data_IF_742706674706
#
_entry.id   IF_742706674706
#
_cell.length_a   1.000
_cell.length_b   1.000
_cell.length_c   1.000
_cell.angle_alpha   90.00
_cell.angle_beta   90.00
_cell.angle_gamma   90.00
#
_symmetry.space_group_name_H-M   'P 1'
#
loop_
_entity.id
_entity.type
_entity.pdbx_description
1 polymer ?
#
# COMPACT_ATOMS: atom_id res chain seq x y z
N UNK A 1 -57.13 27.32 25.02
CA UNK A 1 -55.84 27.25 24.91
C UNK A 1 -55.24 25.91 24.60
N UNK A 2 -54.71 26.00 23.23
CA UNK A 2 -54.34 24.85 22.66
C UNK A 2 -53.02 25.17 21.83
N UNK A 3 -52.13 24.36 22.69
CA UNK A 3 -50.54 25.20 21.86
C UNK A 3 -49.91 24.17 20.79
N UNK A 4 -49.91 24.32 19.40
CA UNK A 4 -49.76 24.13 18.60
C UNK A 4 -48.29 23.11 18.64
N UNK A 5 -48.26 22.20 17.62
CA UNK A 5 -46.81 21.87 17.16
C UNK A 5 -47.29 21.32 15.39
N UNK A 6 -46.43 22.37 14.12
CA UNK A 6 -46.53 21.81 12.91
C UNK A 6 -45.11 21.46 13.05
N UNK A 7 -45.22 20.15 12.63
CA UNK A 7 -44.21 19.34 11.97
C UNK A 7 -43.47 20.01 10.30
N UNK A 8 -42.76 20.88 10.98
CA UNK A 8 -41.54 20.94 9.47
C UNK A 8 -40.43 19.82 9.28
N UNK A 9 -41.04 18.63 8.37
CA UNK A 9 -40.28 17.44 7.47
C UNK A 9 -39.78 17.95 6.60
N UNK A 10 -38.76 18.15 6.89
CA UNK A 10 -37.43 18.77 5.72
C UNK A 10 -36.61 18.04 5.96
N UNK A 11 -36.19 16.74 5.67
CA UNK A 11 -35.25 16.39 5.57
C UNK A 11 -34.48 16.20 4.21
N UNK A 12 -33.34 17.23 4.04
CA UNK A 12 -32.69 17.55 2.81
C UNK A 12 -31.68 16.28 3.18
N UNK A 13 -32.15 15.24 2.19
CA UNK A 13 -31.21 13.77 2.33
C UNK A 13 -30.34 14.39 1.30
N UNK A 14 -29.02 15.30 1.51
CA UNK A 14 -28.16 15.20 0.74
C UNK A 14 -27.53 14.13 0.76
N UNK A 15 -27.80 13.34 0.11
CA UNK A 15 -26.90 11.91 -0.71
C UNK A 15 -26.17 12.19 -1.37
N UNK A 16 -24.73 12.60 -1.23
CA UNK A 16 -23.73 12.65 -2.23
C UNK A 16 -23.12 11.82 -2.42
N UNK A 17 -23.90 11.08 -3.56
CA UNK A 17 -23.85 9.83 -4.21
C UNK A 17 -22.44 10.05 -4.88
N UNK A 18 -21.29 9.78 -4.54
CA UNK A 18 -20.37 10.00 -5.49
C UNK A 18 -19.87 9.39 -6.29
N UNK A 19 -20.68 8.48 -6.80
CA UNK A 19 -20.16 7.46 -7.90
C UNK A 19 -19.03 7.73 -8.60
N UNK A 20 -17.93 8.15 -8.39
CA UNK A 20 -16.32 8.25 -8.61
C UNK A 20 -16.11 6.89 -9.30
N UNK A 21 -15.81 6.38 -10.61
CA UNK A 21 -15.74 5.21 -11.01
C UNK A 21 -14.58 4.67 -10.26
N UNK A 22 -14.55 3.19 -9.75
CA UNK A 22 -13.29 2.59 -8.74
C UNK A 22 -12.02 2.63 -9.61
N UNK A 23 -10.71 2.91 -8.94
CA UNK A 23 -9.56 2.53 -9.57
C UNK A 23 -9.75 0.91 -10.19
N UNK A 24 -8.50 0.41 -10.95
CA UNK A 24 -8.15 -1.19 -10.65
C UNK A 24 -8.36 -1.84 -9.51
N UNK A 25 -7.41 -1.15 -8.62
CA UNK A 25 -7.20 -1.72 -7.12
C UNK A 25 -8.22 -1.83 -6.18
N UNK A 26 -8.72 -0.66 -6.32
CA UNK A 26 -10.36 -0.23 -5.41
C UNK A 26 -11.18 -1.45 -6.10
N UNK A 27 -11.74 -1.82 -7.48
CA UNK A 27 -12.00 -2.61 -7.72
C UNK A 27 -12.02 -4.05 -7.24
N UNK A 28 -10.31 -4.07 -7.33
CA UNK A 28 -10.11 -5.43 -6.82
C UNK A 28 -10.56 -6.00 -5.63
N UNK A 29 -10.14 -4.89 -4.89
CA UNK A 29 -10.57 -5.18 -3.22
C UNK A 29 -12.18 -5.41 -3.18
N UNK A 30 -12.86 -5.09 -3.88
CA UNK A 30 -14.49 -5.35 -3.90
C UNK A 30 -14.92 -6.47 -4.34
N UNK A 31 -14.03 -6.76 -5.13
CA UNK A 31 -15.02 -8.15 -5.83
C UNK A 31 -14.34 -8.99 -4.93
N UNK A 32 -13.70 -8.85 -4.03
CA UNK A 32 -13.13 -10.43 -3.37
C UNK A 32 -13.73 -10.31 -1.81
N UNK A 33 -14.32 -9.67 -1.75
CA UNK A 33 -15.15 -8.98 -0.73
C UNK A 33 -16.79 -9.94 -0.81
N UNK A 34 -17.22 -9.93 -2.33
CA UNK A 34 -17.75 -10.11 -2.67
C UNK A 34 -18.19 -11.54 -3.23
N UNK A 35 -17.09 -12.44 -3.22
CA UNK A 35 -16.54 -13.50 -3.70
C UNK A 35 -15.39 -14.75 -2.89
N UNK A 36 -15.83 -14.33 -1.20
CA UNK A 36 -15.48 -14.75 -0.25
C UNK A 36 -15.84 -16.38 0.11
N UNK A 37 -15.94 -17.04 -0.44
CA UNK A 37 -16.76 -18.37 -0.09
C UNK A 37 -16.08 -20.06 0.31
N UNK A 38 -14.74 -19.99 0.86
CA UNK A 38 -14.55 -21.45 1.24
C UNK A 38 -13.15 -21.45 1.37
N UNK A 39 -12.76 -22.66 1.98
CA UNK A 39 -11.47 -22.94 2.58
C UNK A 39 -10.10 -23.01 1.44
N UNK A 40 -10.02 -23.28 -0.12
CA UNK A 40 -9.40 -23.51 -0.88
C UNK A 40 -8.94 -22.59 -1.31
N UNK A 41 -9.43 -21.46 -1.19
CA UNK A 41 -8.93 -19.89 -2.12
C UNK A 41 -7.94 -19.22 -0.56
N UNK A 42 -8.05 -20.11 0.79
CA UNK A 42 -6.93 -19.59 2.25
C UNK A 42 -5.43 -19.84 1.76
N UNK A 43 -5.58 -21.30 1.06
CA UNK A 43 -3.60 -21.43 0.98
C UNK A 43 -3.25 -20.38 -0.18
N UNK A 44 -4.29 -20.26 -1.43
CA UNK A 44 -3.85 -19.48 -2.22
C UNK A 44 -3.34 -18.00 -1.52
N UNK A 45 -4.39 -17.40 -0.95
CA UNK A 45 -3.87 -15.95 -0.62
C UNK A 45 -2.81 -15.99 0.55
N UNK A 46 -2.61 -17.06 1.36
CA UNK A 46 -1.21 -17.38 1.86
C UNK A 46 0.05 -17.36 1.53
N UNK A 47 0.42 -18.19 0.05
CA UNK A 47 0.59 -18.40 -0.97
C UNK A 47 1.28 -16.81 -1.31
N UNK A 48 0.08 -16.45 -1.96
CA UNK A 48 0.26 -15.16 -2.73
C UNK A 48 1.58 -13.76 -1.66
N UNK A 49 0.49 -13.51 -0.50
CA UNK A 49 1.28 -12.73 1.11
C UNK A 49 2.49 -13.42 0.96
N UNK A 50 3.15 -14.74 0.89
CA UNK A 50 4.02 -15.16 1.44
C UNK A 50 5.24 -14.65 0.69
N UNK A 51 4.71 -14.94 -1.04
CA UNK A 51 5.57 -14.06 -1.84
C UNK A 51 6.26 -12.92 -1.35
N UNK A 52 5.36 -11.89 -0.98
CA UNK A 52 5.69 -10.36 -0.68
C UNK A 52 6.70 -10.32 0.74
N UNK A 53 6.17 -10.87 1.70
CA UNK A 53 6.79 -10.76 2.94
C UNK A 53 7.74 -11.94 3.41
N UNK A 54 8.29 -12.65 2.51
CA UNK A 54 9.82 -13.45 2.61
C UNK A 54 10.62 -12.89 1.88
N UNK A 55 12.04 -12.84 1.95
CA UNK A 55 13.14 -12.35 0.81
C UNK A 55 12.79 -12.96 -0.14
N UNK A 56 13.48 -11.88 -1.45
CA UNK A 56 13.21 -12.10 -2.39
C UNK A 56 14.17 -13.46 -3.02
N UNK A 57 13.33 -14.36 -4.12
CA UNK A 57 14.36 -15.80 -3.51
C UNK A 57 15.53 -15.83 -4.53
N UNK A 58 15.60 -14.91 -5.80
CA UNK A 58 16.50 -14.89 -6.55
C UNK A 58 17.46 -13.65 -6.33
N UNK A 59 17.58 -13.21 -5.51
CA UNK A 59 18.50 -11.75 -5.19
C UNK A 59 19.68 -11.78 -3.52
N UNK A 60 20.30 -11.05 -3.93
CA UNK A 60 21.28 -11.15 -2.43
C UNK A 60 20.60 -10.05 -1.59
N UNK A 61 20.50 -10.60 0.07
CA UNK A 61 19.70 -9.43 0.93
C UNK A 61 20.28 -8.35 0.85
N UNK A 62 20.47 -7.46 0.41
CA UNK A 62 21.37 -6.19 0.51
C UNK A 62 20.93 -5.71 1.65
N UNK A 63 19.45 -5.38 1.70
CA UNK A 63 18.85 -4.53 2.72
C UNK A 63 18.36 -3.96 2.48
N UNK A 64 17.85 -2.59 3.52
CA UNK A 64 17.02 -1.33 3.62
C UNK A 64 18.20 -0.07 3.71
N UNK A 65 19.52 -0.52 4.67
CA UNK A 65 20.37 0.40 4.86
C UNK A 65 21.10 0.93 3.52
N UNK A 66 21.99 -0.55 3.24
CA UNK A 66 22.41 -0.47 1.61
C UNK A 66 22.18 -0.05 0.77
N UNK A 67 20.91 -0.34 0.46
CA UNK A 67 19.89 0.24 -0.53
C UNK A 67 19.91 1.89 -0.92
N UNK A 68 19.61 2.13 0.47
CA UNK A 68 19.13 3.86 0.84
C UNK A 68 20.33 4.14 0.65
N UNK A 69 21.63 4.18 1.38
CA UNK A 69 23.00 4.01 0.57
C UNK A 69 23.44 4.37 -0.19
N UNK A 70 23.82 3.49 -1.22
CA UNK A 70 23.41 3.20 -2.95
C UNK A 70 22.84 3.99 -3.43
N UNK A 71 21.55 4.44 -3.47
CA UNK A 71 20.72 5.56 -4.07
C UNK A 71 20.99 7.20 -3.40
N UNK A 72 22.05 6.87 -2.74
CA UNK A 72 22.21 8.78 -1.60
C UNK A 72 20.93 9.05 -1.02
N UNK A 73 19.96 7.94 -0.05
CA UNK A 73 19.28 8.17 0.53
C UNK A 73 19.34 8.53 2.39
N UNK A 74 20.64 8.35 2.68
CA UNK A 74 20.71 7.27 3.76
C UNK A 74 20.48 8.08 4.83
N UNK A 75 19.99 9.41 4.75
CA UNK A 75 19.20 10.80 5.06
C UNK A 75 18.10 10.19 5.67
N UNK A 76 17.22 9.07 5.25
CA UNK A 76 15.91 8.58 5.53
C UNK A 76 15.98 7.65 6.41
N UNK A 77 17.24 6.74 6.23
CA UNK A 77 17.31 5.53 6.77
C UNK A 77 16.37 5.36 8.62
N UNK A 78 16.49 6.38 9.21
CA UNK A 78 15.80 6.76 10.50
C UNK A 78 14.92 6.23 10.52
N UNK A 79 13.64 7.04 9.56
CA UNK A 79 12.60 7.25 9.12
C UNK A 79 12.15 6.10 8.46
N UNK A 80 12.73 5.32 7.41
CA UNK A 80 12.44 4.09 6.72
C UNK A 80 12.50 3.11 7.44
N UNK A 81 13.60 3.18 8.29
CA UNK A 81 13.87 1.97 9.39
C UNK A 81 12.56 1.51 10.27
N UNK A 82 12.35 2.79 11.00
CA UNK A 82 10.80 3.03 11.67
C UNK A 82 9.40 2.56 11.46
N UNK A 83 9.43 3.03 9.89
CA UNK A 83 8.12 2.45 9.44
C UNK A 83 8.65 1.43 8.74
N UNK A 84 9.22 0.80 8.44
CA UNK A 84 9.87 -0.68 7.81
C UNK A 84 9.19 -1.72 8.94
N UNK A 85 9.51 -1.25 10.53
CA UNK A 85 9.75 -2.29 11.17
C UNK A 85 8.23 -1.88 11.65
N UNK A 86 7.51 -1.12 11.98
CA UNK A 86 6.29 -0.71 12.36
C UNK A 86 5.20 -1.47 11.46
N UNK A 87 5.25 -1.73 10.24
CA UNK A 87 4.61 -2.37 9.31
C UNK A 87 5.06 -4.32 9.21
N UNK A 88 6.31 -4.23 9.18
CA UNK A 88 6.89 -5.66 9.35
C UNK A 88 6.14 -6.57 10.99
N UNK A 89 6.36 -5.39 12.20
CA UNK A 89 5.36 -6.04 12.72
C UNK A 89 3.66 -6.17 13.14
N UNK A 90 3.20 -5.45 12.16
CA UNK A 90 1.73 -5.47 12.12
C UNK A 90 1.61 -7.16 11.32
N UNK A 91 2.52 -7.37 10.57
CA UNK A 91 2.34 -8.18 9.29
C UNK A 91 2.49 -9.55 9.89
N UNK A 92 3.65 -9.57 11.05
CA UNK A 92 3.97 -11.12 12.01
C UNK A 92 3.04 -10.86 13.24
N UNK A 93 1.67 -10.20 13.41
CA UNK A 93 0.80 -10.65 14.48
C UNK A 93 0.09 -11.73 13.53
N UNK A 94 -0.19 -13.06 14.27
CA UNK A 94 -1.10 -13.79 14.08
C UNK A 94 -2.32 -13.56 14.05
N UNK A 95 -2.68 -12.49 13.12
CA UNK A 95 -4.31 -12.22 13.81
C UNK A 95 -4.58 -11.30 12.55
N UNK A 96 -4.19 -11.11 11.58
CA UNK A 96 -4.80 -10.93 10.47
C UNK A 96 -5.85 -11.37 9.92
N UNK A 97 -7.27 -11.20 9.63
CA UNK A 97 -8.05 -11.28 8.72
C UNK A 97 -7.78 -11.49 7.59
N UNK A 98 -8.34 -12.36 6.76
CA UNK A 98 -8.17 -13.15 5.95
C UNK A 98 -8.75 -11.96 4.31
N UNK A 99 -9.41 -11.28 5.15
CA UNK A 99 -9.60 -9.69 4.25
C UNK A 99 -8.67 -8.54 4.58
N UNK A 100 -8.04 -8.60 5.61
CA UNK A 100 -6.61 -7.92 5.43
C UNK A 100 -5.54 -8.28 5.13
N UNK A 101 -5.53 -9.12 4.77
CA UNK A 101 -4.23 -9.98 4.30
C UNK A 101 -4.26 -10.40 2.96
N UNK A 102 -5.75 -9.96 2.25
CA UNK A 102 -6.18 -9.73 1.03
C UNK A 102 -5.76 -8.63 0.52
N UNK A 103 -5.87 -7.61 1.30
CA UNK A 103 -5.41 -5.41 0.89
C UNK A 103 -4.26 -5.77 1.01
N UNK A 104 -3.46 -6.51 2.02
CA UNK A 104 -2.08 -5.97 2.32
C UNK A 104 -1.46 -6.75 0.59
N UNK A 105 -1.62 -7.63 -0.20
CA UNK A 105 -1.52 -8.73 -1.59
C UNK A 105 -1.97 -7.32 -2.36
N UNK A 106 -2.91 -6.81 -2.36
CA UNK A 106 -3.26 -5.83 -3.32
C UNK A 106 -2.69 -4.85 -3.20
N UNK A 107 -2.32 -4.05 -1.84
CA UNK A 107 -1.49 -3.07 -1.61
C UNK A 107 0.29 -3.38 -2.13
N UNK A 108 1.45 -4.71 -1.63
CA UNK A 108 2.27 -5.05 -1.79
C UNK A 108 2.40 -5.02 -3.38
N UNK A 109 1.79 -5.60 -3.93
CA UNK A 109 1.24 -5.55 -5.56
C UNK A 109 1.53 -4.38 -6.11
N UNK A 110 0.74 -3.78 -5.92
CA UNK A 110 0.43 -2.27 -6.33
C UNK A 110 1.88 -1.47 -6.25
N UNK A 111 2.55 -1.06 -5.21
CA UNK A 111 3.90 -0.87 -4.60
C UNK A 111 4.65 -1.60 -5.80
N UNK A 112 5.22 -2.76 -5.86
CA UNK A 112 6.26 -3.41 -6.34
C UNK A 112 5.55 -3.00 -7.82
N UNK A 113 4.42 -2.69 -8.90
CA UNK A 113 3.90 -2.70 -10.13
C UNK A 113 4.46 -1.43 -10.13
N UNK A 114 3.99 -0.26 -9.63
CA UNK A 114 4.01 0.75 -9.50
C UNK A 114 5.78 1.53 -9.57
N UNK A 115 6.69 0.54 -8.62
CA UNK A 115 8.47 0.34 -8.20
C UNK A 115 8.88 0.52 -10.03
N UNK A 116 8.11 -0.94 -10.63
CA UNK A 116 9.12 -1.30 -11.18
C UNK A 116 9.21 -0.69 -13.14
N UNK A 117 7.32 0.30 -13.05
CA UNK A 117 6.60 0.94 -14.26
C UNK A 117 6.88 1.96 -14.29
N UNK A 118 7.17 2.93 -12.93
CA UNK A 118 7.24 4.35 -13.23
C UNK A 118 8.59 4.56 -12.34
N UNK A 119 9.26 4.08 -11.10
CA UNK A 119 10.10 4.67 -10.13
C UNK A 119 11.23 4.56 -10.72
N UNK A 120 11.88 3.13 -10.93
CA UNK A 120 12.55 2.51 -11.95
C UNK A 120 13.44 2.47 -12.50
N UNK A 121 12.13 2.81 -13.60
CA UNK A 121 13.16 3.51 -15.05
C UNK A 121 13.74 4.76 -14.50
N UNK A 122 13.45 5.94 -13.80
CA UNK A 122 13.86 7.43 -13.60
C UNK A 122 14.69 7.14 -12.35
N UNK A 123 15.22 6.26 -11.94
CA UNK A 123 16.63 5.85 -11.23
C UNK A 123 17.18 5.57 -12.05
N UNK A 124 17.33 4.74 -13.21
CA UNK A 124 18.14 4.03 -14.50
C UNK A 124 18.53 5.41 -15.16
N UNK A 125 17.34 6.17 -14.98
CA UNK A 125 18.14 7.59 -16.45
C UNK A 125 18.61 8.30 -15.13
N UNK A 126 18.81 8.54 -14.20
CA UNK A 126 19.93 9.34 -13.54
C UNK A 126 18.70 10.10 -12.92
N UNK A 127 18.04 10.29 -12.44
CA UNK A 127 17.20 11.47 -11.52
C UNK A 127 17.68 11.35 -10.58
N UNK A 128 17.36 12.63 -9.54
CA UNK A 128 17.99 13.28 -8.89
C UNK A 128 17.14 12.27 -7.45
N UNK A 129 17.67 12.46 -6.08
CA UNK A 129 16.93 12.09 -5.10
C UNK A 129 15.52 12.51 -4.71
N UNK A 130 15.91 13.26 -5.08
CA UNK A 130 14.48 14.68 -4.36
C UNK A 130 13.35 14.62 -5.79
N UNK A 131 13.91 14.18 -6.96
CA UNK A 131 12.83 13.36 -8.33
C UNK A 131 12.21 12.58 -7.52
N UNK A 132 12.83 11.35 -7.47
CA UNK A 132 12.42 10.47 -6.92
C UNK A 132 11.81 10.16 -5.42
N UNK A 133 12.04 10.90 -4.80
CA UNK A 133 10.82 10.90 -3.38
C UNK A 133 9.55 11.39 -3.79
N UNK A 134 9.67 12.70 -4.99
CA UNK A 134 8.50 13.22 -4.93
C UNK A 134 7.83 12.76 -6.39
N UNK A 135 8.63 11.90 -7.22
CA UNK A 135 7.67 10.37 -7.61
C UNK A 135 7.08 9.40 -6.96
N UNK A 136 7.97 8.80 -5.49
CA UNK A 136 7.78 8.04 -4.74
C UNK A 136 6.12 8.53 -4.39
N UNK A 137 6.06 9.87 -3.97
CA UNK A 137 4.57 10.52 -3.35
C UNK A 137 4.12 10.63 -4.09
N UNK A 138 3.90 11.33 -5.17
CA UNK A 138 2.69 11.64 -5.93
C UNK A 138 2.23 10.25 -6.52
N UNK A 139 2.90 9.63 -7.04
CA UNK A 139 2.56 8.56 -8.06
C UNK A 139 2.17 7.20 -7.43
N UNK A 140 2.62 7.09 -6.09
CA UNK A 140 3.12 5.92 -5.49
C UNK A 140 2.39 5.86 -4.39
N UNK A 141 2.73 6.27 -2.91
CA UNK A 141 1.91 6.89 -1.63
C UNK A 141 0.72 7.03 -1.77
N UNK A 142 0.95 8.52 -2.45
CA UNK A 142 -1.00 9.26 -2.79
C UNK A 142 -1.78 8.23 -3.74
N UNK A 143 -1.81 8.10 -4.32
CA UNK A 143 -2.86 7.09 -5.25
C UNK A 143 -3.11 5.94 -4.49
N UNK A 144 -2.10 5.49 -4.06
CA UNK A 144 -2.16 3.70 -3.42
C UNK A 144 -3.20 4.28 -1.91
N UNK A 145 -3.06 4.97 -1.53
CA UNK A 145 -3.53 5.67 -0.21
C UNK A 145 -5.03 5.97 -0.57
N UNK A 146 -4.82 6.54 -1.76
CA UNK A 146 -6.19 7.43 -1.96
C UNK A 146 -6.90 6.33 -2.58
N UNK A 147 -6.93 5.31 -3.02
CA UNK A 147 -7.75 4.04 -3.14
C UNK A 147 -8.18 3.26 -2.25
N UNK A 148 -7.29 3.10 -0.91
CA UNK A 148 -7.33 1.89 0.22
C UNK A 148 -8.65 2.80 1.18
N UNK A 149 -7.85 3.92 1.13
CA UNK A 149 -9.12 4.83 2.17
C UNK A 149 -10.58 4.91 2.52
N UNK A 150 -11.17 4.43 1.64
CA UNK A 150 -12.51 4.06 1.44
C UNK A 150 -13.01 2.41 1.33
N UNK A 151 -11.86 1.39 1.91
CA UNK A 151 -11.90 0.43 2.28
C UNK A 151 -11.61 0.25 3.49
N UNK A 152 -10.36 0.82 4.00
CA UNK A 152 -9.69 0.44 5.51
C UNK A 152 -9.20 1.75 5.82
N UNK A 153 -9.82 2.38 6.29
CA UNK A 153 -9.44 4.04 7.28
C UNK A 153 -8.20 3.79 8.00
N UNK A 154 -7.84 2.83 8.41
CA UNK A 154 -6.67 2.70 9.24
C UNK A 154 -5.37 2.34 8.74
N UNK A 155 -5.92 2.39 7.22
CA UNK A 155 -4.47 2.32 6.72
C UNK A 155 -4.15 3.75 5.53
N UNK A 156 -2.93 5.12 6.90
CA UNK A 156 -2.41 5.80 6.34
C UNK A 156 -1.52 5.97 5.30
N UNK A 157 -0.75 6.87 5.24
CA UNK A 157 -0.07 7.16 4.01
C UNK A 157 1.63 6.79 3.99
N UNK A 158 1.75 6.85 5.86
CA UNK A 158 2.75 6.09 6.81
C UNK A 158 2.75 4.30 6.48
N UNK A 159 1.40 4.01 6.69
CA UNK A 159 1.47 2.17 6.60
C UNK A 159 1.59 2.21 5.14
N UNK A 160 1.31 2.69 4.29
CA UNK A 160 1.90 2.65 2.44
C UNK A 160 3.77 3.08 2.50
N UNK A 161 3.57 3.84 3.01
CA UNK A 161 5.16 4.33 3.35
C UNK A 161 5.77 2.94 4.13
N UNK A 162 5.35 2.46 4.71
CA UNK A 162 6.38 1.08 6.01
C UNK A 162 6.31 0.22 4.51
N UNK A 163 4.76 -0.46 3.94
CA UNK A 163 4.94 -1.45 3.38
C UNK A 163 5.99 -1.09 2.25
N UNK A 164 5.90 -0.06 1.64
CA UNK A 164 7.32 -0.14 1.00
C UNK A 164 8.69 0.03 1.02
N UNK A 165 8.89 0.20 2.69
CA UNK A 165 10.07 0.39 2.84
C UNK A 165 10.29 -1.40 3.41
N UNK A 166 9.39 -2.05 3.82
CA UNK A 166 9.13 -3.19 3.60
C UNK A 166 9.80 -3.87 2.44
N UNK A 167 9.20 -4.12 1.56
CA UNK A 167 9.38 -5.10 0.41
C UNK A 167 11.09 -4.41 -0.33
N UNK A 168 11.55 -2.77 0.02
CA UNK A 168 12.73 -2.68 0.14
C UNK A 168 13.74 -3.44 0.78
N UNK A 169 13.40 -3.99 1.87
CA UNK A 169 14.07 -4.30 3.16
C UNK A 169 14.36 -6.03 2.45
N UNK A 170 13.41 -6.62 2.41
CA UNK A 170 12.97 -7.96 1.30
C UNK A 170 13.47 -8.24 0.21
N UNK A 171 14.24 -6.93 -0.51
CA UNK A 171 14.94 -7.23 -1.74
C UNK A 171 13.77 -7.15 -3.13
N UNK A 172 12.35 -7.26 -3.06
CA UNK A 172 11.90 -6.92 -3.54
C UNK A 172 11.83 -5.22 -4.54
N UNK A 173 12.17 -4.43 -3.82
CA UNK A 173 12.44 -3.14 -5.03
C UNK A 173 14.10 -3.03 -5.12
N UNK A 174 14.69 -2.67 -6.39
CA UNK A 174 15.80 -2.19 -6.49
C UNK A 174 15.85 -0.62 -6.83
N UNK A 175 17.05 -0.45 -6.24
CA UNK A 175 17.35 1.36 -5.77
C UNK A 175 18.48 1.74 -6.73
N UNK A 176 18.90 1.04 -7.31
CA UNK A 176 20.38 1.34 -8.32
C UNK A 176 20.13 0.71 -10.12
N UNK A 177 20.93 1.26 -10.45
CA UNK A 177 21.01 0.44 -12.16
C UNK A 177 21.54 -0.99 -11.58
N UNK A 178 21.20 -1.64 -12.10
CA UNK A 178 21.87 -2.93 -12.32
C UNK A 178 22.89 -2.71 -13.55
N UNK A 179 24.30 -2.87 -12.89
CA UNK A 179 25.79 -3.12 -13.48
C UNK A 179 25.23 -4.16 -14.76
#
# INVERSE_FOLDING_TARGET
>A
MDVGAQYQGRANHIGDNNFASLTNLETAIEQVKKTWRGEDKLVDILEDLADYITEHPEREIVGLEKKLERGDQLDLFGRASFLKNKFARRVAKNQMSITEQYVYIQILSAINTIWYQTIYPRIVSGASSQEIDQLIFEELIKPVHQAIVRFDCTITTETVSGMLYFLTGKCHLIWEPEC
#
